data_IF_530798152749
#
_entry.id   IF_530798152749
#
_cell.length_a   1.000
_cell.length_b   1.000
_cell.length_c   1.000
_cell.angle_alpha   90.00
_cell.angle_beta   90.00
_cell.angle_gamma   90.00
#
_symmetry.space_group_name_H-M   'P 1'
#
loop_
_entity.id
_entity.type
_entity.pdbx_description
1 polymer ?
#
# COMPACT_ATOMS: atom_id res chain seq x y z
N UNK A 1 -22.22 -54.59 0.02
CA UNK A 1 -22.87 -53.53 0.60
C UNK A 1 -22.63 -51.93 0.57
N UNK A 2 -21.40 -52.17 0.93
CA UNK A 2 -19.97 -51.59 1.20
C UNK A 2 -19.76 -50.12 0.59
N UNK A 3 -19.96 -50.80 -1.16
CA UNK A 3 -19.42 -49.37 -1.73
C UNK A 3 -20.70 -48.24 -2.10
N UNK A 4 -22.16 -49.15 -2.51
CA UNK A 4 -23.39 -48.12 -1.97
C UNK A 4 -23.21 -46.84 -1.11
N UNK A 5 -22.43 -47.35 0.25
CA UNK A 5 -22.77 -45.99 1.43
C UNK A 5 -21.79 -45.36 1.17
N UNK A 6 -20.00 -45.78 0.65
CA UNK A 6 -19.42 -44.75 0.58
C UNK A 6 -20.10 -43.66 -0.96
N UNK A 7 -20.41 -44.49 -1.61
CA UNK A 7 -21.22 -43.37 -2.64
C UNK A 7 -22.02 -42.35 -2.37
N UNK A 8 -23.00 -43.03 -1.22
CA UNK A 8 -24.31 -42.32 -0.59
C UNK A 8 -23.67 -40.87 -0.18
N UNK A 9 -22.08 -41.38 0.84
CA UNK A 9 -21.46 -40.41 1.71
C UNK A 9 -21.00 -39.19 0.65
N UNK A 10 -20.21 -39.60 -0.52
CA UNK A 10 -19.87 -38.69 -1.30
C UNK A 10 -20.84 -37.77 -1.96
N UNK A 11 -21.58 -38.44 -2.93
CA UNK A 11 -22.55 -37.69 -3.30
C UNK A 11 -23.50 -36.49 -2.40
N UNK A 12 -23.41 -37.04 -0.87
CA UNK A 12 -24.55 -35.84 0.15
C UNK A 12 -23.16 -35.17 0.26
N UNK A 13 -21.82 -35.17 0.40
CA UNK A 13 -20.76 -33.73 0.38
C UNK A 13 -20.64 -32.80 -0.44
N UNK A 14 -21.11 -33.47 -1.94
CA UNK A 14 -21.03 -32.44 -2.87
C UNK A 14 -22.67 -31.47 -2.93
N UNK A 15 -23.45 -32.35 -2.23
CA UNK A 15 -24.46 -31.16 -2.47
C UNK A 15 -24.54 -29.93 -1.31
N UNK A 16 -23.69 -30.22 -0.07
CA UNK A 16 -23.20 -29.10 0.56
C UNK A 16 -22.09 -27.91 0.46
N UNK A 17 -21.29 -28.47 -0.91
CA UNK A 17 -20.55 -27.22 -1.65
C UNK A 17 -21.41 -26.31 -2.01
N UNK A 18 -22.09 -26.02 -2.27
CA UNK A 18 -22.64 -24.34 -2.70
C UNK A 18 -21.69 -23.48 -2.15
N UNK A 19 -20.83 -23.07 -3.10
CA UNK A 19 -20.38 -22.03 -3.32
C UNK A 19 -21.15 -20.96 -2.77
N UNK A 20 -21.11 -19.95 -1.25
CA UNK A 20 -22.52 -18.52 -1.10
C UNK A 20 -21.95 -17.85 -2.22
N UNK A 21 -23.08 -17.28 -2.97
CA UNK A 21 -22.75 -16.15 -3.89
C UNK A 21 -22.34 -15.11 -3.25
N UNK A 22 -20.80 -14.61 -3.33
CA UNK A 22 -20.80 -13.27 -2.57
C UNK A 22 -20.65 -12.14 -3.56
N UNK A 23 -21.28 -10.97 -2.90
CA UNK A 23 -21.25 -9.80 -4.23
C UNK A 23 -19.86 -9.54 -4.28
N UNK A 24 -19.71 -8.56 -5.10
CA UNK A 24 -17.79 -8.27 -5.61
C UNK A 24 -17.51 -6.20 -5.82
N UNK A 25 -16.74 -6.16 -5.68
CA UNK A 25 -16.64 -4.63 -5.52
C UNK A 25 -15.52 -4.88 -6.74
N UNK A 26 -15.49 -4.16 -8.06
CA UNK A 26 -14.59 -4.34 -8.88
C UNK A 26 -13.78 -2.58 -9.17
N UNK A 27 -12.70 -2.64 -9.01
CA UNK A 27 -11.57 -1.65 -9.09
C UNK A 27 -11.47 -0.91 -10.81
N UNK A 28 -11.69 -0.40 -11.36
CA UNK A 28 -11.44 0.09 -13.08
C UNK A 28 -10.84 1.06 -12.87
N UNK A 29 -9.70 1.13 -14.14
CA UNK A 29 -8.75 2.30 -14.49
C UNK A 29 -9.14 2.11 -15.99
N UNK A 30 -9.60 3.75 -16.67
CA UNK A 30 -10.11 4.08 -17.94
C UNK A 30 -10.30 2.39 -18.99
N UNK A 31 -11.98 2.37 -17.78
CA UNK A 31 -12.37 1.29 -18.38
C UNK A 31 -11.91 -0.61 -18.07
N UNK A 32 -11.00 -0.47 -17.91
CA UNK A 32 -10.41 -2.13 -17.80
C UNK A 32 -10.44 -2.43 -16.14
N UNK A 33 -10.37 -3.30 -15.85
CA UNK A 33 -10.51 -3.93 -14.53
C UNK A 33 -9.15 -4.14 -14.10
N UNK A 34 -8.66 -3.23 -12.20
CA UNK A 34 -7.34 -3.08 -12.36
C UNK A 34 -7.28 -4.21 -10.65
N UNK A 35 -8.28 -4.17 -10.47
CA UNK A 35 -8.57 -5.31 -9.14
C UNK A 35 -10.12 -5.07 -9.03
N UNK A 36 -10.48 -7.03 -8.81
CA UNK A 36 -11.07 -7.49 -7.75
C UNK A 36 -11.24 -7.78 -6.61
N UNK A 37 -12.32 -7.15 -5.39
CA UNK A 37 -12.07 -6.97 -4.31
C UNK A 37 -13.74 -8.50 -3.72
N UNK A 38 -13.23 -9.09 -3.12
CA UNK A 38 -14.24 -10.19 -2.68
C UNK A 38 -14.27 -10.08 -1.28
N UNK A 39 -15.18 -10.96 -0.52
CA UNK A 39 -15.00 -11.02 1.28
C UNK A 39 -14.10 -12.08 1.65
N UNK A 40 -13.10 -11.33 2.28
CA UNK A 40 -11.91 -12.01 3.24
C UNK A 40 -10.71 -11.94 2.20
N UNK A 41 -10.78 -10.58 1.24
CA UNK A 41 -9.79 -9.58 1.04
C UNK A 41 -9.27 -8.56 1.75
N UNK A 42 -8.03 -8.07 2.08
CA UNK A 42 -7.83 -7.30 2.78
C UNK A 42 -7.56 -6.10 1.84
N UNK A 43 -8.71 -4.96 2.11
CA UNK A 43 -8.04 -3.93 1.88
C UNK A 43 -7.84 -2.56 2.38
N UNK A 44 -7.43 -1.67 1.70
CA UNK A 44 -6.87 -0.08 2.36
C UNK A 44 -7.61 0.77 1.63
N UNK A 45 -7.74 1.94 1.87
CA UNK A 45 -8.86 2.67 1.57
C UNK A 45 -8.83 4.35 1.79
N UNK A 46 -9.10 5.48 1.44
CA UNK A 46 -9.31 6.27 2.06
C UNK A 46 -10.29 6.97 1.48
N UNK A 47 -11.53 7.47 2.73
CA UNK A 47 -12.35 8.25 2.57
C UNK A 47 -12.08 9.45 2.47
N UNK A 48 -13.16 10.82 2.61
CA UNK A 48 -12.93 12.31 2.94
C UNK A 48 -11.86 12.64 3.82
N UNK A 49 -12.25 11.81 4.99
CA UNK A 49 -11.30 12.52 6.57
C UNK A 49 -10.64 11.22 7.11
N UNK A 50 -10.61 10.09 6.59
CA UNK A 50 -10.01 8.67 7.56
C UNK A 50 -9.53 7.83 6.55
N UNK A 51 -8.58 7.35 6.60
CA UNK A 51 -8.27 6.18 6.11
C UNK A 51 -8.25 4.95 7.19
N UNK A 52 -8.80 3.74 6.44
CA UNK A 52 -9.30 2.47 6.59
C UNK A 52 -8.74 1.44 5.87
N UNK A 53 -8.13 0.74 7.15
CA UNK A 53 -7.88 -0.87 6.59
C UNK A 53 -7.90 -1.69 7.51
N UNK A 54 -8.23 -3.13 6.67
CA UNK A 54 -8.92 -4.31 6.93
C UNK A 54 -9.61 -5.14 6.00
N UNK A 55 -9.87 -6.35 6.75
CA UNK A 55 -10.69 -6.99 5.58
C UNK A 55 -11.64 -7.04 5.90
N UNK A 56 -12.44 -7.20 4.51
CA UNK A 56 -13.56 -7.08 4.14
C UNK A 56 -14.03 -8.93 4.35
N UNK A 57 -15.60 -8.15 5.39
CA UNK A 57 -16.49 -9.62 5.49
C UNK A 57 -17.22 -9.63 5.15
N UNK A 58 -18.30 -8.38 4.56
CA UNK A 58 -19.07 -8.85 3.61
C UNK A 58 -19.58 -7.56 2.76
N UNK A 59 -20.12 -7.11 1.14
CA UNK A 59 -19.88 -6.46 0.57
C UNK A 59 -21.77 -6.76 0.01
N UNK A 60 -22.41 -5.41 0.63
CA UNK A 60 -23.19 -5.04 -0.01
C UNK A 60 -23.62 -3.92 -0.81
N UNK A 61 -24.92 -3.76 -1.59
CA UNK A 61 -25.13 -2.82 -2.38
C UNK A 61 -24.55 -1.28 -1.92
N UNK A 62 -24.59 -0.91 -0.81
CA UNK A 62 -24.33 0.33 -0.90
C UNK A 62 -23.06 0.66 0.38
N UNK A 63 -22.75 -0.63 1.33
CA UNK A 63 -21.69 -0.74 1.87
C UNK A 63 -21.19 -1.73 2.19
N UNK A 64 -19.87 -1.14 2.59
CA UNK A 64 -18.93 -2.40 2.82
C UNK A 64 -18.55 -2.74 4.36
N UNK A 65 -18.54 -3.93 4.99
CA UNK A 65 -18.23 -4.51 5.76
C UNK A 65 -17.12 -4.80 6.60
N UNK A 66 -16.44 -4.23 7.33
CA UNK A 66 -14.77 -4.37 7.40
C UNK A 66 -14.64 -5.33 8.76
N UNK A 67 -13.55 -5.87 8.57
CA UNK A 67 -13.07 -5.98 10.40
C UNK A 67 -11.77 -6.01 10.29
N UNK A 68 -11.37 -4.93 11.26
CA UNK A 68 -9.82 -4.68 11.99
C UNK A 68 -9.21 -5.31 12.52
N UNK A 69 -8.05 -5.79 13.12
CA UNK A 69 -7.89 -6.37 14.34
C UNK A 69 -6.78 -5.41 14.63
N UNK A 70 -6.67 -5.15 16.04
CA UNK A 70 -5.87 -4.82 16.60
C UNK A 70 -4.55 -5.61 16.94
N UNK A 71 -3.54 -6.06 16.65
CA UNK A 71 -2.65 -6.97 17.11
C UNK A 71 -1.38 -6.26 17.34
N UNK A 72 -1.11 -6.52 18.31
CA UNK A 72 0.47 -6.39 19.40
C UNK A 72 1.42 -7.18 19.92
N UNK A 73 2.46 -6.64 19.98
CA UNK A 73 3.47 -7.74 20.94
C UNK A 73 2.82 -7.46 22.26
N UNK A 74 2.77 -8.60 22.53
CA UNK A 74 2.83 -9.09 24.13
C UNK A 74 3.93 -9.66 24.80
N UNK A 75 5.08 -9.74 25.76
CA UNK A 75 6.16 -10.29 26.65
C UNK A 75 5.17 -11.66 27.21
N UNK A 76 5.94 -12.94 26.64
CA UNK A 76 5.29 -14.11 27.49
C UNK A 76 6.56 -13.60 28.50
N UNK A 77 5.89 -15.09 28.92
CA UNK A 77 6.68 -15.66 31.05
C UNK A 77 7.99 -15.72 30.12
N UNK A 78 8.50 -16.50 29.33
CA UNK A 78 9.56 -16.95 28.89
C UNK A 78 10.64 -15.85 27.82
N UNK A 79 9.91 -14.36 28.51
CA UNK A 79 11.03 -13.24 27.89
C UNK A 79 11.03 -13.37 25.72
N UNK A 80 9.83 -14.13 25.13
CA UNK A 80 9.59 -14.15 23.96
C UNK A 80 8.48 -13.11 24.11
N UNK A 81 8.48 -12.47 22.51
CA UNK A 81 7.41 -11.37 22.06
C UNK A 81 6.45 -12.16 21.26
N UNK A 82 5.10 -12.64 21.33
CA UNK A 82 4.28 -12.83 21.02
C UNK A 82 3.29 -12.03 20.13
N UNK A 83 3.08 -12.37 18.82
CA UNK A 83 1.73 -11.53 18.07
C UNK A 83 0.52 -11.91 18.77
N UNK A 84 -0.51 -11.29 19.64
CA UNK A 84 -1.79 -11.34 19.82
C UNK A 84 -2.90 -10.12 19.26
N UNK A 85 -3.92 -10.76 18.92
CA UNK A 85 -5.03 -9.92 18.96
C UNK A 85 -6.22 -9.71 20.09
N UNK A 86 -5.81 -8.24 20.30
CA UNK A 86 -6.48 -7.43 21.46
C UNK A 86 -7.78 -6.95 21.26
N UNK A 87 -8.27 -6.69 19.71
CA UNK A 87 -9.13 -6.39 19.65
C UNK A 87 -9.70 -6.51 18.36
N UNK A 88 -10.88 -6.48 17.84
CA UNK A 88 -11.85 -6.83 16.76
C UNK A 88 -12.38 -5.64 16.64
N UNK A 89 -12.59 -5.02 15.46
CA UNK A 89 -13.34 -3.41 15.67
C UNK A 89 -14.42 -4.46 14.21
N UNK A 90 -15.24 -4.01 14.18
CA UNK A 90 -16.27 -4.33 12.86
C UNK A 90 -16.77 -2.81 12.57
N UNK A 91 -16.68 -2.34 11.19
CA UNK A 91 -17.31 -1.09 10.92
C UNK A 91 -18.02 -0.78 9.41
N UNK A 92 -19.21 -0.48 9.45
CA UNK A 92 -19.56 -0.50 7.82
C UNK A 92 -19.33 0.91 6.71
N UNK A 93 -18.55 0.92 5.98
CA UNK A 93 -18.20 2.32 4.94
C UNK A 93 -18.87 2.27 3.73
N UNK A 94 -20.08 3.32 3.49
CA UNK A 94 -20.48 3.19 2.07
C UNK A 94 -19.57 3.20 1.38
N UNK A 95 -18.98 2.38 0.20
CA UNK A 95 -18.11 2.57 -0.86
C UNK A 95 -18.50 3.56 -1.77
N UNK A 96 -19.14 4.42 -2.33
CA UNK A 96 -19.70 5.87 -2.40
C UNK A 96 -18.85 7.15 -1.92
N UNK A 97 -18.33 6.57 -0.57
CA UNK A 97 -17.24 7.80 0.20
C UNK A 97 -16.04 7.79 -0.26
N UNK A 98 -15.33 6.47 -0.40
CA UNK A 98 -14.28 6.24 -0.86
C UNK A 98 -13.71 6.72 -1.97
N UNK A 99 -12.68 7.63 -1.56
CA UNK A 99 -11.83 8.57 -2.66
C UNK A 99 -10.62 8.10 -2.84
N UNK A 100 -10.19 7.00 -2.73
CA UNK A 100 -8.90 6.31 -2.92
C UNK A 100 -8.98 4.78 -2.64
N UNK A 101 -7.69 4.42 -3.13
CA UNK A 101 -6.95 2.96 -2.86
C UNK A 101 -5.88 3.34 -2.88
N UNK A 102 -5.42 2.25 -1.51
CA UNK A 102 -3.90 2.08 -1.57
C UNK A 102 -3.12 3.32 -0.40
N UNK A 103 -2.13 3.06 0.31
CA UNK A 103 -1.21 4.16 1.35
C UNK A 103 -1.29 5.29 -0.04
N UNK A 104 -2.08 6.69 0.50
CA UNK A 104 -1.86 7.67 -0.14
C UNK A 104 -0.56 8.40 0.87
N UNK A 105 0.78 8.36 0.19
CA UNK A 105 1.30 9.48 0.98
C UNK A 105 0.88 10.88 1.18
N UNK A 106 1.12 10.98 2.59
CA UNK A 106 1.00 12.79 3.24
C UNK A 106 1.48 13.12 2.66
N UNK A 107 1.52 14.55 2.19
CA UNK A 107 2.24 15.43 1.40
C UNK A 107 3.47 15.62 1.95
N UNK A 108 3.89 15.05 3.72
CA UNK A 108 5.32 15.39 4.15
C UNK A 108 5.93 15.14 3.80
N UNK A 109 7.20 15.49 2.90
CA UNK A 109 8.00 14.95 2.33
C UNK A 109 8.87 13.43 3.16
N UNK A 110 9.09 12.72 2.64
CA UNK A 110 9.18 11.58 3.46
C UNK A 110 10.90 11.20 2.74
N UNK A 111 11.70 11.91 4.15
CA UNK A 111 13.33 11.81 4.29
C UNK A 111 13.40 10.56 4.18
N UNK A 112 12.90 9.27 4.95
CA UNK A 112 13.49 7.82 5.35
C UNK A 112 13.81 6.81 4.45
N UNK A 113 13.12 7.62 2.98
CA UNK A 113 13.65 6.75 1.64
C UNK A 113 15.09 6.91 0.68
N UNK A 114 15.49 5.77 0.41
CA UNK A 114 16.20 6.10 -0.43
C UNK A 114 16.79 7.65 -1.07
N UNK A 115 15.65 8.21 -1.92
CA UNK A 115 15.53 9.16 -2.39
C UNK A 115 15.85 10.56 -1.48
N UNK A 116 15.57 10.58 -0.20
CA UNK A 116 15.91 11.21 0.61
C UNK A 116 17.44 11.24 1.01
N UNK A 117 18.17 10.07 1.05
CA UNK A 117 19.62 10.26 0.88
C UNK A 117 20.27 10.58 -0.09
N UNK A 118 19.82 10.39 -0.96
CA UNK A 118 20.34 10.55 -2.22
C UNK A 118 20.63 12.15 -2.39
N UNK A 119 19.14 12.58 -2.63
CA UNK A 119 18.93 14.11 -2.27
C UNK A 119 20.20 14.64 -1.18
N UNK A 120 19.85 14.60 0.08
CA UNK A 120 20.78 14.92 1.17
C UNK A 120 22.06 14.77 0.92
N UNK A 121 22.43 13.58 0.88
CA UNK A 121 23.88 13.43 0.09
C UNK A 121 24.60 13.89 -1.23
N UNK A 122 23.80 14.50 -2.33
CA UNK A 122 23.68 14.98 -3.42
C UNK A 122 24.13 16.54 -3.07
N UNK A 123 23.52 17.14 -2.48
CA UNK A 123 23.38 18.90 -1.62
C UNK A 123 24.76 18.48 -1.24
N UNK A 124 25.02 18.08 -0.13
CA UNK A 124 26.20 17.98 0.67
C UNK A 124 27.65 18.10 -0.32
N UNK A 125 27.34 17.21 -0.61
CA UNK A 125 28.55 16.84 -1.70
C UNK A 125 28.74 17.89 -3.11
N UNK A 126 27.83 18.68 -3.40
CA UNK A 126 27.51 19.62 -4.29
C UNK A 126 28.11 20.91 -3.47
N UNK A 127 27.59 21.27 -2.34
CA UNK A 127 28.04 22.37 -1.34
C UNK A 127 29.25 22.11 -1.02
N UNK A 128 29.98 21.15 -0.50
CA UNK A 128 31.12 20.85 0.29
C UNK A 128 31.82 21.53 -1.60
N UNK A 129 31.98 20.65 -2.55
CA UNK A 129 32.47 20.47 -3.93
C UNK A 129 32.73 21.87 -4.82
N UNK A 130 31.80 22.39 -4.52
CA UNK A 130 31.55 23.81 -4.88
C UNK A 130 32.70 24.97 -3.66
N UNK A 131 32.93 24.61 -2.96
CA UNK A 131 33.54 25.27 -1.74
C UNK A 131 34.89 25.25 -2.05
N UNK A 132 35.04 24.05 -2.14
CA UNK A 132 36.52 23.38 -2.49
C UNK A 132 36.77 23.58 -3.79
N UNK A 133 36.40 23.82 -4.92
CA UNK A 133 36.44 24.40 -6.18
C UNK A 133 36.35 25.67 -6.32
N UNK A 134 35.94 26.50 -5.69
CA UNK A 134 36.20 28.09 -5.54
C UNK A 134 36.93 28.67 -5.04
N UNK A 135 37.61 27.92 -3.81
CA UNK A 135 38.38 28.58 -2.67
C UNK A 135 39.64 27.71 -3.03
N UNK A 136 40.08 26.72 -3.67
CA UNK A 136 41.46 26.07 -3.34
C UNK A 136 42.11 25.68 -5.29
N UNK A 137 43.13 26.00 -5.11
CA UNK A 137 43.92 25.80 -6.16
C UNK A 137 43.99 24.68 -6.83
N UNK A 138 44.43 24.51 -7.91
CA UNK A 138 43.87 23.00 -9.28
C UNK A 138 45.23 22.10 -8.10
N UNK A 139 46.37 22.45 -7.89
CA UNK A 139 47.13 21.65 -7.25
C UNK A 139 46.81 20.82 -5.95
N UNK A 140 46.04 21.64 -5.07
CA UNK A 140 46.01 21.40 -3.75
C UNK A 140 44.87 19.62 -3.57
N UNK A 141 45.63 19.31 -2.55
CA UNK A 141 44.71 17.81 -2.07
C UNK A 141 43.30 17.67 -1.90
N UNK A 142 42.93 19.17 -1.52
CA UNK A 142 41.76 19.09 -1.22
C UNK A 142 40.63 20.20 -2.35
N UNK A 143 41.34 19.88 -3.65
CA UNK A 143 40.52 20.88 -4.99
C UNK A 143 39.55 19.28 -5.42
N UNK A 144 37.89 19.85 -5.30
CA UNK A 144 36.92 18.98 -6.23
C UNK A 144 37.02 19.51 -7.58
N UNK A 145 37.32 18.47 -8.32
CA UNK A 145 37.06 18.71 -9.90
C UNK A 145 35.84 18.73 -10.22
N UNK A 146 35.51 19.55 -11.20
CA UNK A 146 34.15 20.05 -11.35
C UNK A 146 33.40 19.06 -11.99
N UNK A 147 33.97 17.77 -12.48
CA UNK A 147 32.80 16.83 -12.94
C UNK A 147 32.90 15.87 -11.77
N UNK A 148 33.12 15.88 -10.91
CA UNK A 148 32.59 15.38 -9.14
C UNK A 148 31.71 15.90 -8.58
N UNK A 149 31.76 17.50 -8.74
CA UNK A 149 30.45 18.53 -8.09
C UNK A 149 29.30 18.51 -9.18
N UNK A 150 29.60 18.14 -10.34
CA UNK A 150 28.58 18.03 -11.45
C UNK A 150 28.01 16.73 -11.56
N UNK A 151 28.81 15.33 -11.38
CA UNK A 151 28.00 14.52 -10.60
C UNK A 151 27.59 14.13 -9.90
N UNK A 152 27.64 14.97 -7.99
CA UNK A 152 26.99 15.08 -6.76
C UNK A 152 25.64 15.62 -7.43
N UNK A 153 25.49 17.28 -8.24
CA UNK A 153 24.53 17.49 -8.29
C UNK A 153 23.52 16.96 -9.42
N UNK A 154 23.68 15.58 -10.22
CA UNK A 154 22.93 15.14 -10.98
C UNK A 154 21.89 14.21 -10.13
N UNK A 155 23.26 13.32 -8.88
CA UNK A 155 22.62 12.59 -7.67
C UNK A 155 21.44 13.09 -7.02
N UNK A 156 21.64 14.52 -6.62
CA UNK A 156 21.06 15.43 -5.92
C UNK A 156 19.16 15.48 -7.08
N UNK A 157 19.62 15.83 -8.10
CA UNK A 157 18.43 15.81 -9.47
C UNK A 157 17.68 14.71 -8.84
N UNK A 158 18.60 13.43 -9.31
CA UNK A 158 17.47 12.18 -9.27
C UNK A 158 17.03 11.83 -7.94
N UNK A 159 17.66 12.23 -6.74
CA UNK A 159 16.97 12.14 -5.66
C UNK A 159 15.74 12.98 -5.40
N UNK A 160 15.50 14.02 -5.76
CA UNK A 160 14.52 14.89 -5.62
C UNK A 160 13.26 14.14 -6.89
N UNK A 161 13.89 13.88 -7.75
CA UNK A 161 13.06 12.80 -9.04
C UNK A 161 12.31 11.90 -8.55
N UNK A 162 13.04 11.00 -7.67
CA UNK A 162 12.46 9.73 -6.62
C UNK A 162 11.74 10.37 -6.01
N UNK A 163 11.88 10.85 -5.52
CA UNK A 163 11.17 11.74 -4.07
C UNK A 163 9.47 12.47 -4.74
N UNK A 164 9.75 12.44 -5.91
CA UNK A 164 8.82 13.15 -6.34
C UNK A 164 8.12 12.29 -6.85
N UNK A 165 8.33 11.01 -7.78
CA UNK A 165 7.74 10.45 -8.10
C UNK A 165 6.93 9.23 -7.27
N UNK A 166 7.24 9.41 -6.19
CA UNK A 166 6.71 8.44 -4.97
C UNK A 166 5.28 8.02 -5.27
N UNK A 167 4.63 6.80 -4.78
CA UNK A 167 4.02 6.25 -5.22
C UNK A 167 2.41 7.01 -4.96
N UNK A 168 1.62 7.75 -5.66
CA UNK A 168 0.29 8.39 -6.05
C UNK A 168 -0.44 7.44 -5.77
N UNK A 169 -1.23 7.56 -4.90
CA UNK A 169 -2.57 6.51 -4.47
C UNK A 169 -3.41 6.44 -5.24
N UNK A 170 -4.21 5.31 -5.83
CA UNK A 170 -5.20 5.76 -7.22
C UNK A 170 -6.55 6.31 -6.48
N UNK A 171 -6.69 8.01 -6.76
CA UNK A 171 -7.39 8.19 -6.55
C UNK A 171 -8.93 7.95 -7.82
N UNK A 172 -10.06 7.88 -6.81
CA UNK A 172 -11.37 7.64 -7.61
C UNK A 172 -11.69 9.11 -8.42
N UNK A 173 -11.96 8.71 -9.63
CA UNK A 173 -12.08 10.14 -10.29
C UNK A 173 -12.09 10.04 -11.97
N UNK A 174 -11.64 10.92 -12.45
CA UNK A 174 -11.59 10.71 -14.28
C UNK A 174 -11.00 9.35 -14.74
N UNK A 175 -9.81 8.77 -13.94
CA UNK A 175 -9.09 7.83 -14.63
C UNK A 175 -9.53 6.43 -13.91
N UNK A 176 -10.17 6.49 -12.11
CA UNK A 176 -10.58 5.57 -11.63
C UNK A 176 -12.05 5.24 -10.87
N UNK A 177 -12.27 4.23 -11.29
CA UNK A 177 -13.69 3.43 -11.07
C UNK A 177 -14.18 2.52 -10.08
N UNK A 178 -15.08 2.94 -9.50
CA UNK A 178 -15.55 1.54 -8.50
C UNK A 178 -16.77 1.08 -8.79
N UNK A 179 -16.91 0.04 -9.15
CA UNK A 179 -18.07 -0.83 -9.30
C UNK A 179 -18.36 -1.64 -8.28
N UNK A 180 -19.71 -1.79 -8.22
CA UNK A 180 -20.37 -3.11 -7.54
C UNK A 180 -21.16 -3.89 -8.28
N UNK A 181 -21.03 -5.25 -8.60
CA UNK A 181 -21.54 -6.43 -9.08
C UNK A 181 -22.01 -7.48 -8.29
N UNK A 182 -23.45 -7.36 -8.17
CA UNK A 182 -24.55 -8.73 -7.67
C UNK A 182 -24.29 -9.58 -7.93
N UNK A 183 -23.70 -10.99 -7.33
CA UNK A 183 -23.75 -12.39 -7.80
C UNK A 183 -24.84 -13.18 -7.19
N UNK A 184 -25.38 -13.15 -8.30
CA UNK A 184 -27.02 -13.91 -8.07
C UNK A 184 -26.78 -15.41 -7.74
#
# INVERSE_FOLDING_TARGET
MKPVFVFTIITLCSIYCAAQPSDILILKKNNRTLQTFFPGNEITFKTSSVYYSGIIKSINRDSLFLLQYDVRQIPTNLGVYVLDTIATYRFAVNYKQITGFGKMKNNKFDWSGSGGALLGGGILLTTVGLGTWLFSKPNTRYYASPYLVGGAAILGCIGYLLLKSGHKGMMLGKKYSLEYIKVN
#
